data_IF_692729046042
#
_entry.id   IF_692729046042
#
_cell.length_a   1.000
_cell.length_b   1.000
_cell.length_c   1.000
_cell.angle_alpha   90.00
_cell.angle_beta   90.00
_cell.angle_gamma   90.00
#
_symmetry.space_group_name_H-M   'P 1'
#
loop_
_entity.id
_entity.type
_entity.pdbx_description
1 polymer ?
#
# COMPACT_ATOMS: atom_id res chain seq x y z
N UNK A 1 -4.79 22.32 11.30
CA UNK A 1 -4.01 20.71 10.95
C UNK A 1 -2.88 20.93 10.18
N UNK A 2 -2.67 22.15 9.53
CA UNK A 2 -1.32 22.49 8.29
C UNK A 2 -0.19 22.69 8.99
N UNK A 3 -0.92 23.86 10.66
CA UNK A 3 0.02 24.55 11.31
C UNK A 3 0.87 22.88 12.36
N UNK A 4 0.08 22.18 12.98
CA UNK A 4 0.69 21.01 13.59
C UNK A 4 1.74 20.48 12.70
N UNK A 5 1.32 20.01 11.28
CA UNK A 5 2.64 19.24 10.45
C UNK A 5 3.58 20.31 10.16
N UNK A 6 3.34 21.48 9.69
CA UNK A 6 4.31 22.76 9.81
C UNK A 6 5.19 22.95 11.36
N UNK A 7 4.72 23.13 12.24
CA UNK A 7 5.64 22.75 14.03
C UNK A 7 6.18 21.65 13.99
N UNK A 8 5.50 20.30 13.34
CA UNK A 8 6.36 18.92 13.95
C UNK A 8 7.63 18.95 12.84
N UNK A 9 7.54 19.59 11.31
CA UNK A 9 8.92 19.90 10.47
C UNK A 9 9.52 20.62 11.27
N UNK A 10 9.45 21.59 12.07
CA UNK A 10 10.18 22.91 12.23
C UNK A 10 10.82 22.00 13.84
N UNK A 11 10.36 21.82 14.75
CA UNK A 11 11.04 20.86 15.74
C UNK A 11 11.77 19.67 15.37
N UNK A 12 11.31 18.56 14.13
CA UNK A 12 12.24 17.76 13.86
C UNK A 12 13.54 18.74 13.08
N UNK A 13 12.91 19.31 12.37
CA UNK A 13 14.35 20.21 11.46
C UNK A 13 15.65 20.92 12.48
N UNK A 14 15.21 21.39 13.79
CA UNK A 14 16.12 21.77 14.74
C UNK A 14 16.73 20.13 15.05
N UNK A 15 16.02 19.54 15.94
CA UNK A 15 16.69 18.56 16.28
C UNK A 15 17.69 17.60 14.87
N UNK A 16 17.67 17.70 13.55
CA UNK A 16 18.44 17.22 12.57
C UNK A 16 19.46 18.69 12.10
N UNK A 17 19.57 19.30 13.05
CA UNK A 17 20.17 20.51 12.86
C UNK A 17 20.00 20.99 11.58
N UNK A 18 19.07 21.15 10.99
CA UNK A 18 18.11 22.13 9.44
C UNK A 18 18.29 20.76 8.32
N UNK A 19 18.56 19.41 8.54
CA UNK A 19 18.68 18.41 7.67
C UNK A 19 17.35 18.19 6.92
N UNK A 20 16.98 18.38 6.53
CA UNK A 20 15.62 18.44 5.70
C UNK A 20 15.57 17.18 5.24
N UNK A 21 16.04 16.13 4.51
CA UNK A 21 16.20 14.63 4.37
C UNK A 21 16.43 13.82 5.45
N UNK A 22 16.70 14.56 6.86
CA UNK A 22 16.45 13.39 7.91
C UNK A 22 15.07 13.91 8.36
N UNK A 23 14.98 15.14 8.74
CA UNK A 23 13.28 15.37 9.06
C UNK A 23 12.07 14.81 8.36
N UNK A 24 12.21 14.87 7.06
CA UNK A 24 11.55 14.07 6.08
C UNK A 24 11.36 12.50 6.54
N UNK A 25 12.23 12.05 6.56
CA UNK A 25 12.43 10.90 6.84
C UNK A 25 11.77 9.91 8.25
N UNK A 26 12.07 10.91 9.38
CA UNK A 26 11.68 11.09 10.97
C UNK A 26 10.07 11.08 10.57
N UNK A 27 9.82 12.21 9.90
CA UNK A 27 8.28 12.04 9.90
C UNK A 27 7.70 11.40 9.70
N UNK A 28 7.69 11.01 8.32
CA UNK A 28 7.00 10.37 7.40
C UNK A 28 7.14 8.58 8.49
N UNK A 29 8.20 8.61 9.23
CA UNK A 29 8.93 7.28 10.24
C UNK A 29 7.14 7.14 11.29
N UNK A 30 7.41 8.27 12.14
CA UNK A 30 6.18 8.71 13.06
C UNK A 30 5.09 8.68 12.42
N UNK A 31 4.59 9.31 11.25
CA UNK A 31 2.97 9.17 10.58
C UNK A 31 3.32 7.69 10.63
N UNK A 32 3.87 6.63 9.52
CA UNK A 32 3.82 5.57 9.76
C UNK A 32 4.00 4.67 10.95
N UNK A 33 4.08 4.76 12.09
CA UNK A 33 4.02 4.11 13.50
C UNK A 33 3.11 4.42 14.17
N UNK A 34 2.57 5.35 13.64
CA UNK A 34 1.52 6.19 14.73
C UNK A 34 -0.06 5.37 13.66
N UNK A 35 -0.41 4.89 12.55
CA UNK A 35 -1.06 4.36 11.34
C UNK A 35 -0.44 3.04 11.50
N UNK A 36 0.33 2.42 11.63
CA UNK A 36 0.71 1.16 11.88
C UNK A 36 -0.58 0.21 12.38
N UNK A 37 -1.41 0.29 13.50
CA UNK A 37 -2.10 -0.46 14.16
C UNK A 37 -3.19 -0.32 13.43
N UNK A 38 -3.75 0.54 12.73
CA UNK A 38 -4.91 0.86 11.97
C UNK A 38 -4.59 0.22 10.58
N UNK A 39 -3.73 0.39 10.00
CA UNK A 39 -3.24 -0.43 8.69
C UNK A 39 -3.03 -1.97 8.71
N UNK A 40 -2.08 -2.34 9.88
CA UNK A 40 -2.26 -3.62 10.03
C UNK A 40 -3.48 -4.20 10.28
N UNK A 41 -4.90 -3.77 11.28
CA UNK A 41 -5.72 -4.08 11.26
C UNK A 41 -6.70 -4.58 9.58
N UNK A 42 -6.53 -3.19 8.86
CA UNK A 42 -7.02 -3.09 7.80
C UNK A 42 -6.87 -4.18 7.02
N UNK A 43 -5.32 -4.53 6.55
CA UNK A 43 -4.56 -5.25 6.15
C UNK A 43 -5.15 -7.02 5.83
N UNK A 44 -5.62 -7.41 7.53
CA UNK A 44 -5.89 -8.61 8.14
C UNK A 44 -7.57 -8.61 7.57
N UNK A 45 -7.94 -7.53 7.89
CA UNK A 45 -9.29 -7.57 6.99
C UNK A 45 -9.63 -8.02 5.63
N UNK A 46 -8.44 -7.38 4.94
CA UNK A 46 -8.54 -7.70 3.75
C UNK A 46 -8.06 -9.28 3.48
N UNK A 47 -7.15 -9.71 4.05
CA UNK A 47 -6.43 -11.30 3.55
C UNK A 47 -7.77 -11.81 4.18
N UNK A 48 -8.44 -11.70 4.96
CA UNK A 48 -9.38 -12.41 5.27
C UNK A 48 -10.68 -12.52 4.45
N UNK A 49 -10.55 -11.60 3.75
CA UNK A 49 -11.83 -11.52 2.20
C UNK A 49 -11.14 -12.57 1.31
N UNK A 50 -9.49 -11.95 0.81
CA UNK A 50 -8.93 -12.59 0.02
C UNK A 50 -9.17 -14.38 0.26
N UNK A 51 -9.17 -14.60 1.53
CA UNK A 51 -9.16 -16.05 1.29
C UNK A 51 -11.23 -16.92 1.40
N UNK A 52 -11.67 -15.97 1.86
CA UNK A 52 -13.30 -16.65 1.50
C UNK A 52 -13.07 -16.23 -0.40
N UNK A 53 -12.80 -14.94 -0.93
CA UNK A 53 -12.50 -15.13 -2.24
C UNK A 53 -11.96 -16.19 -3.30
N UNK A 54 -10.76 -16.58 -2.93
CA UNK A 54 -9.61 -17.96 -3.13
C UNK A 54 -10.46 -19.05 -2.98
N UNK A 55 -11.43 -19.70 -1.86
CA UNK A 55 -11.77 -20.64 -1.42
C UNK A 55 -13.31 -20.86 -2.61
N UNK A 56 -14.01 -19.71 -2.96
CA UNK A 56 -14.95 -20.07 -3.89
C UNK A 56 -14.15 -19.94 -5.82
N UNK A 57 -13.10 -19.82 -5.59
CA UNK A 57 -12.57 -19.64 -7.37
C UNK A 57 -13.13 -20.76 -7.76
N UNK A 58 -13.28 -22.03 -7.14
CA UNK A 58 -13.57 -23.36 -8.25
C UNK A 58 -14.83 -23.06 -8.70
N UNK A 59 -15.81 -22.34 -7.90
CA UNK A 59 -17.09 -22.16 -8.13
C UNK A 59 -17.18 -20.61 -9.25
N UNK A 60 -16.70 -20.20 -8.99
CA UNK A 60 -16.67 -18.76 -10.30
C UNK A 60 -15.73 -19.07 -11.31
N UNK A 61 -14.85 -20.15 -11.57
CA UNK A 61 -14.41 -21.07 -12.42
C UNK A 61 -15.75 -21.59 -13.42
N UNK A 62 -16.36 -22.06 -12.42
CA UNK A 62 -18.04 -23.21 -13.18
C UNK A 62 -18.61 -22.04 -13.60
N UNK A 63 -19.03 -20.79 -12.99
CA UNK A 63 -19.94 -19.61 -13.45
C UNK A 63 -19.36 -19.14 -14.79
N UNK A 64 -17.93 -18.91 -14.60
CA UNK A 64 -17.18 -18.17 -16.32
C UNK A 64 -16.97 -19.40 -16.89
N UNK A 65 -17.18 -20.64 -16.84
CA UNK A 65 -17.25 -21.71 -18.27
C UNK A 65 -18.85 -21.67 -19.05
N UNK A 66 -19.54 -21.67 -17.77
CA UNK A 66 -21.16 -21.24 -17.99
C UNK A 66 -21.69 -20.28 -19.10
N UNK A 67 -21.30 -19.35 -18.52
CA UNK A 67 -22.07 -17.82 -18.80
C UNK A 67 -20.67 -16.98 -20.00
N UNK A 68 -19.94 -17.45 -20.54
CA UNK A 68 -19.05 -16.89 -21.02
C UNK A 68 -19.52 -16.23 -22.20
N UNK A 69 -20.66 -16.72 -22.82
CA UNK A 69 -21.12 -15.77 -23.74
C UNK A 69 -22.42 -14.73 -23.43
N UNK A 70 -22.34 -14.67 -22.24
CA UNK A 70 -23.03 -13.41 -21.56
C UNK A 70 -22.16 -12.61 -20.16
N UNK A 71 -21.57 -11.59 -20.25
CA UNK A 71 -20.81 -11.03 -19.65
C UNK A 71 -21.89 -10.30 -17.93
N UNK A 72 -22.89 -9.72 -18.54
CA UNK A 72 -23.81 -9.29 -17.64
C UNK A 72 -24.29 -10.60 -16.92
N UNK A 73 -24.89 -11.63 -16.98
CA UNK A 73 -25.31 -12.88 -16.18
C UNK A 73 -24.14 -12.91 -15.60
N UNK A 74 -23.11 -13.16 -15.84
CA UNK A 74 -21.88 -13.28 -15.72
C UNK A 74 -21.43 -13.30 -14.22
N UNK A 75 -21.24 -11.47 -14.50
CA UNK A 75 -21.03 -10.53 -13.28
C UNK A 75 -22.09 -10.34 -12.02
N UNK A 76 -23.30 -10.53 -12.27
CA UNK A 76 -24.57 -10.69 -11.52
C UNK A 76 -23.97 -12.36 -10.59
N UNK A 77 -23.85 -13.33 -11.38
CA UNK A 77 -23.45 -14.82 -10.73
C UNK A 77 -22.51 -14.43 -9.97
N UNK A 78 -21.26 -13.94 -10.12
CA UNK A 78 -20.22 -14.34 -9.40
C UNK A 78 -20.48 -13.05 -8.15
N UNK A 79 -21.63 -12.02 -8.32
CA UNK A 79 -21.30 -11.27 -7.53
C UNK A 79 -22.63 -11.58 -6.29
N UNK A 80 -23.73 -12.30 -6.30
CA UNK A 80 -24.19 -13.12 -5.92
C UNK A 80 -23.81 -14.19 -4.91
N UNK A 81 -22.53 -14.89 -5.83
CA UNK A 81 -21.55 -15.87 -4.99
C UNK A 81 -21.31 -15.44 -3.85
N UNK A 82 -20.46 -14.38 -3.95
CA UNK A 82 -19.46 -13.28 -3.50
C UNK A 82 -20.21 -13.19 -2.09
N UNK A 83 -21.57 -12.17 -2.22
CA UNK A 83 -22.49 -11.72 -1.29
C UNK A 83 -23.09 -12.78 -0.26
N UNK A 84 -23.44 -14.02 -0.90
CA UNK A 84 -24.19 -15.32 -0.20
C UNK A 84 -23.05 -15.71 1.04
N UNK A 85 -21.91 -15.75 0.51
CA UNK A 85 -20.69 -16.30 1.12
C UNK A 85 -19.91 -15.33 2.12
N UNK A 86 -20.53 -13.95 1.71
CA UNK A 86 -19.75 -12.76 2.67
C UNK A 86 -18.17 -12.51 2.61
N UNK A 87 -18.09 -12.13 1.28
CA UNK A 87 -17.02 -12.11 -0.04
C UNK A 87 -16.98 -10.98 0.01
N UNK A 88 -16.54 -9.80 -0.95
CA UNK A 88 -17.15 -9.08 -0.91
C UNK A 88 -16.18 -8.32 -2.46
N UNK A 89 -16.09 -8.08 -3.72
CA UNK A 89 -15.67 -7.53 -4.68
C UNK A 89 -14.66 -6.14 -4.56
N UNK A 90 -15.68 -5.48 -3.81
CA UNK A 90 -14.72 -4.23 -3.21
C UNK A 90 -14.98 -3.94 -1.66
N UNK A 91 -13.56 -5.13 -0.91
CA UNK A 91 -13.69 -4.87 -0.02
C UNK A 91 -13.50 -3.25 1.25
N UNK A 92 -14.67 -3.14 2.03
CA UNK A 92 -14.55 -1.90 2.43
C UNK A 92 -12.95 -1.63 2.78
N UNK A 93 -12.44 -2.86 4.10
CA UNK A 93 -10.85 -2.47 4.21
C UNK A 93 -10.00 -1.84 3.24
N UNK A 94 -9.93 -2.19 1.87
CA UNK A 94 -9.29 -1.46 0.61
C UNK A 94 -9.73 -0.13 0.28
N UNK A 95 -11.22 0.05 0.67
CA UNK A 95 -11.37 1.47 0.47
C UNK A 95 -10.77 2.36 1.87
N UNK A 96 -11.54 1.99 2.82
CA UNK A 96 -10.50 2.81 3.99
C UNK A 96 -9.25 2.84 3.88
N UNK A 97 -8.26 1.65 3.67
CA UNK A 97 -6.38 1.89 3.46
C UNK A 97 -6.68 3.05 2.46
N UNK A 98 -7.17 3.21 1.90
CA UNK A 98 -6.85 4.61 0.45
C UNK A 98 -7.38 5.81 1.23
N UNK A 99 -8.39 5.48 1.59
CA UNK A 99 -9.34 6.90 1.83
C UNK A 99 -8.10 7.67 3.39
N UNK A 100 -7.58 6.83 4.29
CA UNK A 100 -6.70 7.36 4.80
C UNK A 100 -5.52 7.42 4.32
N UNK A 101 -4.96 6.75 3.28
CA UNK A 101 -3.77 6.92 2.35
C UNK A 101 -4.08 8.48 1.91
N UNK A 102 -4.68 8.55 1.32
CA UNK A 102 -4.69 10.23 0.16
C UNK A 102 -4.55 11.55 1.26
N UNK A 103 -5.33 11.72 2.46
CA UNK A 103 -5.49 12.88 3.62
C UNK A 103 -3.83 12.59 3.71
N UNK A 104 -3.30 11.29 4.23
CA UNK A 104 -2.23 11.58 4.99
C UNK A 104 -1.29 12.12 3.59
N UNK A 105 -1.36 11.39 2.66
CA UNK A 105 -0.19 11.94 1.32
C UNK A 105 -0.25 13.55 1.14
N UNK A 106 -1.52 13.99 0.33
CA UNK A 106 -2.21 15.41 0.20
C UNK A 106 -1.06 16.53 1.65
N UNK A 107 -1.78 16.26 2.66
CA UNK A 107 -0.99 16.46 3.75
C UNK A 107 0.59 16.95 4.00
N UNK A 108 0.89 15.55 4.00
CA UNK A 108 2.40 15.35 3.82
C UNK A 108 2.96 16.08 2.74
N UNK A 109 2.65 15.81 1.20
CA UNK A 109 2.95 16.52 0.05
C UNK A 109 3.28 17.62 0.19
N UNK A 110 1.90 18.53 0.85
CA UNK A 110 2.55 20.09 0.62
C UNK A 110 3.31 20.32 1.93
N UNK A 111 3.38 20.08 3.29
CA UNK A 111 4.55 20.39 3.94
C UNK A 111 5.76 19.73 3.47
N UNK A 112 5.73 18.74 2.51
CA UNK A 112 7.39 18.69 2.28
C UNK A 112 7.79 19.36 1.08
N UNK A 113 6.97 19.72 0.14
CA UNK A 113 7.18 20.68 -0.97
C UNK A 113 7.33 21.75 -0.53
N UNK A 114 6.69 22.61 0.47
CA UNK A 114 6.91 23.89 1.16
C UNK A 114 8.61 23.90 1.78
N UNK A 115 9.16 22.83 2.46
CA UNK A 115 10.38 22.66 3.21
C UNK A 115 11.21 21.89 2.19
N UNK A 116 11.54 21.62 1.29
CA UNK A 116 12.10 20.53 0.32
C UNK A 116 13.42 21.56 -0.34
N UNK A 117 14.18 22.22 0.58
CA UNK A 117 15.34 22.90 0.26
C UNK A 117 16.45 21.94 0.33
N UNK A 118 17.90 22.03 0.01
CA UNK A 118 19.17 21.43 0.28
C UNK A 118 19.06 20.24 -0.40
N UNK A 119 20.08 19.46 -0.27
CA UNK A 119 20.56 18.40 -0.86
C UNK A 119 21.19 17.33 0.46
N UNK A 120 20.81 16.18 -0.08
CA UNK A 120 20.46 14.91 1.15
C UNK A 120 21.35 13.81 0.36
N UNK A 121 21.78 12.65 1.37
CA UNK A 121 22.42 11.50 0.52
C UNK A 121 23.57 12.29 -0.95
N UNK A 122 23.13 11.28 -1.75
CA UNK A 122 23.17 11.80 -2.98
C UNK A 122 22.73 12.23 -3.82
N UNK A 123 21.19 13.06 -3.47
CA UNK A 123 20.82 13.93 -4.06
C UNK A 123 20.89 15.60 -3.92
N UNK A 124 20.91 16.05 -4.92
CA UNK A 124 21.32 17.34 -4.82
C UNK A 124 20.75 18.33 -4.63
N UNK A 125 19.01 18.48 -4.70
CA UNK A 125 18.04 18.53 -4.07
C UNK A 125 17.12 17.54 -4.15
N UNK A 126 16.61 17.95 -3.03
CA UNK A 126 15.46 17.73 -2.47
C UNK A 126 13.92 17.99 -3.22
N UNK A 127 13.62 19.26 -3.71
CA UNK A 127 13.23 19.83 -4.37
C UNK A 127 12.88 19.20 -5.63
N UNK A 128 13.89 18.65 -6.60
CA UNK A 128 14.07 18.02 -7.94
C UNK A 128 13.71 16.46 -8.18
N UNK A 129 13.12 15.48 -8.85
CA UNK A 129 13.15 14.60 -9.35
C UNK A 129 14.43 13.65 -9.18
N UNK A 130 13.95 12.69 -8.05
CA UNK A 130 15.41 11.89 -8.21
C UNK A 130 15.52 10.19 -9.00
N UNK A 131 16.32 9.89 -9.73
CA UNK A 131 16.28 8.55 -10.60
C UNK A 131 16.30 7.26 -9.59
N UNK A 132 17.36 7.53 -8.88
CA UNK A 132 17.94 6.60 -7.88
C UNK A 132 17.00 5.93 -6.88
N UNK A 133 16.33 7.50 -6.14
CA UNK A 133 15.30 7.29 -5.31
C UNK A 133 14.26 6.40 -5.82
N UNK A 134 13.50 6.82 -7.11
CA UNK A 134 12.59 6.31 -7.54
C UNK A 134 12.56 4.75 -7.87
N UNK A 135 13.98 4.31 -8.64
CA UNK A 135 14.44 2.79 -8.52
C UNK A 135 14.06 2.28 -7.26
N UNK A 136 14.70 2.75 -6.15
CA UNK A 136 14.75 1.77 -4.53
C UNK A 136 13.27 1.96 -4.51
N UNK A 137 12.40 2.99 -4.39
CA UNK A 137 11.44 2.84 -4.56
C UNK A 137 9.89 1.28 -5.22
N UNK A 138 10.44 1.71 -6.26
CA UNK A 138 9.92 0.64 -7.29
C UNK A 138 10.35 -0.92 -6.54
N UNK A 139 11.78 -1.17 -6.55
CA UNK A 139 11.82 -2.28 -5.74
C UNK A 139 11.55 -2.77 -4.46
N UNK A 140 11.17 -1.56 -3.77
CA UNK A 140 10.36 -1.50 -2.35
C UNK A 140 8.80 -1.70 -3.05
N UNK A 141 8.29 -1.58 -3.47
CA UNK A 141 6.75 -1.64 -3.63
C UNK A 141 7.08 -2.89 -4.58
N UNK A 142 7.68 -3.38 -5.56
CA UNK A 142 7.23 -4.65 -5.70
C UNK A 142 7.77 -5.84 -5.03
N UNK A 143 8.90 -5.99 -4.20
CA UNK A 143 9.13 -6.54 -3.03
C UNK A 143 7.57 -6.47 -2.09
N UNK A 144 7.30 -5.65 -1.73
CA UNK A 144 5.66 -5.28 -0.94
C UNK A 144 4.51 -5.90 -1.58
N UNK A 145 4.96 -5.91 -2.69
CA UNK A 145 3.05 -6.45 -3.46
C UNK A 145 3.90 -7.98 -3.69
N UNK A 146 4.98 -8.54 -4.00
CA UNK A 146 5.39 -10.33 -3.55
C UNK A 146 4.91 -10.70 -2.42
N UNK A 147 5.36 -10.24 -1.34
CA UNK A 147 4.72 -10.81 -0.27
C UNK A 147 3.65 -10.63 0.24
N UNK A 148 2.73 -9.62 -0.65
CA UNK A 148 1.53 -9.20 -0.16
C UNK A 148 0.58 -10.73 -0.37
N UNK A 149 -0.60 -11.08 0.42
CA UNK A 149 -1.45 -11.67 -0.47
C UNK A 149 -2.38 -11.58 -1.14
N UNK A 150 -2.64 -12.64 -1.94
CA UNK A 150 -3.18 -12.65 -3.62
C UNK A 150 -4.01 -13.66 -3.32
N UNK A 151 -5.37 -12.97 -4.41
CA UNK A 151 -6.33 -14.51 -4.69
C UNK A 151 -5.74 -14.88 -5.49
N UNK A 152 -5.12 -15.01 -6.60
CA UNK A 152 -5.14 -15.54 -7.79
C UNK A 152 -3.59 -14.68 -8.64
N UNK A 153 -2.93 -16.09 -9.01
CA UNK A 153 -1.53 -15.52 -9.31
C UNK A 153 -1.29 -14.61 -10.67
N UNK A 154 -2.17 -14.87 -11.67
CA UNK A 154 -2.54 -14.07 -12.62
C UNK A 154 -2.99 -12.44 -12.25
N UNK A 155 -3.98 -12.10 -11.62
CA UNK A 155 -4.21 -10.97 -10.93
C UNK A 155 -3.72 -10.77 -10.21
N UNK A 156 -2.72 -11.31 -9.66
CA UNK A 156 -1.87 -10.40 -8.67
C UNK A 156 -0.86 -9.85 -9.55
N UNK A 157 -0.70 -10.33 -10.77
CA UNK A 157 0.60 -9.99 -11.54
C UNK A 157 0.48 -8.76 -12.10
N UNK A 158 -0.67 -8.74 -12.57
CA UNK A 158 -1.47 -7.62 -13.03
C UNK A 158 -1.50 -6.61 -12.23
N UNK A 159 -1.62 -6.96 -10.89
CA UNK A 159 -2.33 -5.68 -10.06
C UNK A 159 -0.70 -5.59 -9.75
N UNK A 160 0.28 -6.13 -9.44
CA UNK A 160 1.27 -5.81 -9.12
C UNK A 160 2.40 -5.00 -10.40
N UNK A 161 2.48 -4.84 -11.40
CA UNK A 161 2.02 -4.46 -12.75
C UNK A 161 1.89 -3.04 -12.86
N UNK A 162 0.40 -3.11 -12.87
CA UNK A 162 -0.39 -1.59 -12.56
C UNK A 162 0.51 -0.70 -11.45
N UNK A 163 0.98 -1.36 -10.20
CA UNK A 163 0.96 -0.52 -8.74
C UNK A 163 2.48 -0.06 -9.08
N UNK A 164 3.46 -0.59 -10.17
CA UNK A 164 4.68 -0.63 -10.41
C UNK A 164 4.42 0.94 -11.26
N UNK A 165 3.76 0.80 -12.14
CA UNK A 165 4.09 1.73 -13.72
C UNK A 165 3.23 3.12 -12.84
N UNK A 166 1.82 2.81 -11.55
CA UNK A 166 1.84 4.19 -11.66
C UNK A 166 2.63 4.92 -10.40
N UNK A 167 3.01 4.09 -9.78
CA UNK A 167 4.31 4.37 -8.98
C UNK A 167 5.93 5.23 -9.61
N UNK A 168 5.86 4.68 -10.62
CA UNK A 168 6.87 4.93 -11.63
C UNK A 168 6.32 6.29 -12.41
N UNK A 169 5.28 6.30 -12.96
CA UNK A 169 4.63 7.72 -13.41
C UNK A 169 4.64 8.92 -12.50
N UNK A 170 3.72 8.56 -11.61
CA UNK A 170 4.31 9.35 -10.62
C UNK A 170 5.07 10.05 -9.62
N UNK A 171 6.13 9.18 -9.74
CA UNK A 171 7.59 9.58 -8.41
C UNK A 171 8.44 10.01 -10.02
N UNK A 172 8.30 10.20 -11.13
CA UNK A 172 9.30 10.30 -12.33
C UNK A 172 9.37 12.08 -12.43
N UNK A 173 8.09 12.44 -11.80
CA UNK A 173 7.58 13.86 -11.55
C UNK A 173 7.60 14.52 -10.15
N UNK A 174 7.75 14.04 -9.53
CA UNK A 174 7.88 14.14 -8.34
C UNK A 174 8.70 14.73 -7.45
N UNK A 175 9.23 16.02 -6.43
CA UNK A 175 10.47 15.79 -5.87
C UNK A 175 10.52 14.67 -4.83
N UNK A 176 12.22 15.13 -4.98
CA UNK A 176 12.71 13.86 -4.03
C UNK A 176 12.41 13.54 -2.66
N UNK A 177 12.07 14.80 -1.42
CA UNK A 177 11.62 15.05 -0.81
C UNK A 177 10.18 14.14 -0.77
N UNK A 178 9.51 14.15 -1.53
CA UNK A 178 8.02 13.62 -1.54
C UNK A 178 8.31 12.03 -1.70
N UNK A 179 9.24 11.60 -2.75
CA UNK A 179 9.91 10.31 -3.16
C UNK A 179 10.78 8.99 -1.61
N UNK A 180 11.19 10.33 -0.59
CA UNK A 180 11.53 9.66 0.58
C UNK A 180 10.28 9.67 1.27
N UNK A 181 9.26 10.19 1.96
CA UNK A 181 8.34 9.84 2.34
C UNK A 181 7.47 8.31 1.99
N UNK A 182 7.86 8.69 0.35
CA UNK A 182 7.33 7.22 -0.33
C UNK A 182 8.16 5.76 -0.35
N UNK A 183 9.48 6.31 0.17
CA UNK A 183 10.33 5.44 0.44
C UNK A 183 9.86 4.37 1.69
N UNK A 184 9.85 5.08 2.99
CA UNK A 184 9.52 5.18 3.72
C UNK A 184 8.55 4.02 4.04
N UNK A 185 7.46 4.72 3.24
CA UNK A 185 5.78 3.94 3.20
C UNK A 185 6.17 2.83 2.66
N UNK A 186 6.53 2.83 1.54
CA UNK A 186 7.30 1.56 1.21
C UNK A 186 7.66 -0.04 1.59
N UNK A 187 8.80 0.56 2.18
CA UNK A 187 9.84 0.20 3.44
C UNK A 187 8.66 -1.09 4.37
N UNK A 188 7.96 0.37 5.19
CA UNK A 188 6.99 0.03 5.92
C UNK A 188 5.71 -1.30 5.32
N UNK A 189 5.55 -1.00 4.52
CA UNK A 189 4.81 -1.77 3.53
C UNK A 189 4.80 -3.33 3.13
N UNK A 190 6.69 -3.41 3.00
CA UNK A 190 7.40 -4.62 2.88
C UNK A 190 7.60 -5.16 4.49
N UNK A 191 7.76 -4.51 5.67
CA UNK A 191 7.56 -5.35 6.77
C UNK A 191 5.84 -5.35 7.50
N UNK A 192 5.18 -4.97 6.61
CA UNK A 192 3.71 -5.20 7.25
C UNK A 192 3.69 -6.30 6.27
N UNK A 193 3.47 -6.64 5.33
CA UNK A 193 3.40 -7.76 4.21
C UNK A 193 4.17 -9.34 4.40
N UNK A 194 5.34 -9.41 5.20
CA UNK A 194 6.15 -10.03 5.81
C UNK A 194 5.43 -10.48 6.89
N UNK A 195 5.22 -9.10 7.83
CA UNK A 195 4.36 -10.04 9.20
C UNK A 195 3.03 -10.92 8.51
N UNK A 196 2.57 -10.19 8.02
CA UNK A 196 1.28 -10.55 7.44
C UNK A 196 1.26 -12.48 6.51
N UNK A 197 2.31 -12.22 6.19
CA UNK A 197 2.54 -14.06 5.57
C UNK A 197 3.25 -14.71 6.45
N UNK A 198 4.16 -14.05 7.27
CA UNK A 198 4.98 -15.27 8.61
C UNK A 198 4.13 -15.19 9.63
N UNK A 199 3.69 -14.21 10.42
CA UNK A 199 2.89 -13.72 11.26
C UNK A 199 1.67 -14.06 11.81
N UNK A 200 1.11 -14.62 10.80
CA UNK A 200 -0.49 -15.19 10.88
C UNK A 200 -0.83 -16.52 9.98
N UNK A 201 0.05 -17.25 9.21
CA UNK A 201 0.28 -18.51 9.32
C UNK A 201 0.51 -19.26 9.82
N UNK A 202 -0.22 -19.13 10.95
CA UNK A 202 -0.15 -20.38 12.11
C UNK A 202 -0.79 -21.50 11.46
N UNK A 203 -0.57 -22.58 11.30
CA UNK A 203 -1.02 -23.90 10.45
C UNK A 203 -2.65 -23.48 11.47
N UNK A 204 -3.45 -23.64 10.29
CA UNK A 204 -4.82 -23.78 10.82
C UNK A 204 -4.95 -25.47 10.70
N UNK A 205 -4.69 -25.97 12.06
CA UNK A 205 -4.59 -27.66 12.41
C UNK A 205 -6.24 -27.89 12.21
N UNK A 206 -6.10 -28.73 11.07
CA UNK A 206 -7.29 -29.72 10.92
C UNK A 206 -8.28 -29.42 11.68
N UNK A 207 -9.28 -29.30 11.79
CA UNK A 207 -10.95 -29.74 12.64
C UNK A 207 -11.32 -30.51 11.52
N UNK A 208 -10.68 -31.16 11.02
CA UNK A 208 -11.61 -32.70 9.75
C UNK A 208 -11.06 -33.52 10.40
N UNK A 209 -11.32 -34.44 11.61
CA UNK A 209 -11.93 -35.61 12.16
C UNK A 209 -12.85 -35.28 13.60
N UNK A 210 -13.87 -35.06 13.02
CA UNK A 210 -14.85 -36.28 13.95
C UNK A 210 -16.21 -35.88 13.29
#
# INVERSE_FOLDING_TARGET
MNDILASAMTQLSILFNGNMGWTILALALVVRLALFPLTLHLSRRMLSNQEKIKALQPQVDAIKARLASDPKAMFAAISSLYKENGAHILDRSSLLGALVQLPVFGLLYKAITNASSGSFLWMKSLASPDTVLTLIVLVLTAVAAYYAPSTAADTAMVMMALQILVTAVILWKLAAGVGLYWAVSAFASVIQSFVLRYGFSAPRKQAASR
#
